data_IF_999466579446
#
_entry.id   IF_999466579446
#
_cell.length_a   1.000
_cell.length_b   1.000
_cell.length_c   1.000
_cell.angle_alpha   90.00
_cell.angle_beta   90.00
_cell.angle_gamma   90.00
#
_symmetry.space_group_name_H-M   'P 1'
#
loop_
_entity.id
_entity.type
_entity.pdbx_description
1 polymer ?
#
# COMPACT_ATOMS: atom_id res chain seq x y z
N UNK A 1 -1.64 -11.38 -24.30
CA UNK A 1 -2.96 -12.18 -23.47
C UNK A 1 -4.56 -11.27 -23.84
N UNK A 2 -4.95 -11.85 -23.79
CA UNK A 2 -7.02 -11.46 -24.23
C UNK A 2 -7.54 -11.28 -23.13
N UNK A 3 -7.74 -9.33 -22.43
CA UNK A 3 -8.42 -9.43 -21.27
C UNK A 3 -10.03 -10.31 -21.53
N UNK A 4 -10.39 -10.66 -20.94
CA UNK A 4 -11.77 -11.30 -20.68
C UNK A 4 -12.50 -10.15 -20.13
N UNK A 5 -13.45 -9.75 -20.71
CA UNK A 5 -14.36 -8.38 -19.95
C UNK A 5 -15.12 -8.98 -18.81
N UNK A 6 -15.29 -10.43 -18.00
CA UNK A 6 -15.79 -10.53 -17.32
C UNK A 6 -14.84 -10.73 -15.68
N UNK A 7 -13.53 -9.90 -15.43
CA UNK A 7 -12.95 -9.90 -14.52
C UNK A 7 -13.26 -8.74 -14.08
N UNK A 8 -14.29 -8.60 -13.02
CA UNK A 8 -14.42 -6.85 -12.45
C UNK A 8 -13.57 -6.89 -11.38
N UNK A 9 -12.50 -6.78 -12.00
CA UNK A 9 -11.54 -5.88 -10.76
C UNK A 9 -12.25 -5.13 -9.65
N UNK A 10 -12.37 -5.94 -8.48
CA UNK A 10 -13.48 -4.83 -7.64
C UNK A 10 -12.43 -4.30 -6.48
N UNK A 11 -11.09 -4.89 -6.87
CA UNK A 11 -9.90 -4.59 -5.22
C UNK A 11 -9.74 -3.58 -5.69
N UNK A 12 -9.80 -2.22 -4.68
CA UNK A 12 -8.76 -1.40 -4.63
C UNK A 12 -7.32 -2.13 -4.64
N UNK A 13 -6.32 -1.53 -5.60
CA UNK A 13 -4.62 -2.34 -5.32
C UNK A 13 -4.43 -1.89 -4.14
N UNK A 14 -4.32 -2.89 -2.83
CA UNK A 14 -3.70 -2.07 -1.49
C UNK A 14 -2.47 -2.29 -2.04
N UNK A 15 -1.39 -1.49 -1.82
CA UNK A 15 0.05 -2.01 -1.76
C UNK A 15 0.22 -1.39 -0.26
N UNK A 16 0.87 -2.79 -0.31
CA UNK A 16 1.65 -3.04 1.53
C UNK A 16 2.85 -3.07 1.15
N UNK A 17 3.68 -1.75 2.12
CA UNK A 17 5.30 -2.20 2.68
C UNK A 17 5.37 -3.43 3.16
N UNK A 18 5.87 -4.05 2.49
CA UNK A 18 6.72 -5.34 3.68
C UNK A 18 8.17 -5.59 4.30
N UNK A 19 9.29 -4.51 3.48
CA UNK A 19 10.17 -4.36 4.37
C UNK A 19 10.87 -3.34 4.40
N UNK A 20 11.74 -2.10 4.60
CA UNK A 20 12.74 -1.27 4.81
C UNK A 20 13.26 -1.37 5.40
N UNK A 21 14.54 -0.80 4.12
CA UNK A 21 16.03 -0.92 4.97
C UNK A 21 16.90 0.27 4.90
N UNK A 22 17.51 1.04 5.63
CA UNK A 22 18.66 2.20 5.17
C UNK A 22 19.24 1.79 4.41
N UNK A 23 19.75 1.88 3.64
CA UNK A 23 20.85 2.03 2.71
C UNK A 23 22.82 2.17 3.30
N UNK A 24 22.87 1.08 3.98
CA UNK A 24 24.63 1.37 4.65
C UNK A 24 25.20 1.57 3.49
N UNK A 25 26.41 2.37 3.64
CA UNK A 25 27.35 2.90 2.59
C UNK A 25 26.94 3.18 1.25
N UNK A 26 25.70 3.63 1.20
CA UNK A 26 25.49 4.39 0.09
C UNK A 26 25.63 6.00 0.17
N UNK A 27 26.66 6.43 -0.80
CA UNK A 27 27.10 7.77 -0.91
C UNK A 27 25.50 8.58 -1.11
N UNK A 28 24.45 8.53 -1.14
CA UNK A 28 23.36 8.42 -1.52
C UNK A 28 21.98 8.41 -0.63
N UNK A 29 22.49 8.50 0.56
CA UNK A 29 21.61 7.98 1.77
C UNK A 29 19.91 7.67 1.91
N UNK A 30 19.43 6.09 0.95
CA UNK A 30 18.81 6.28 0.28
C UNK A 30 17.95 4.70 0.81
N UNK A 31 16.45 5.33 1.20
CA UNK A 31 15.67 3.91 2.39
C UNK A 31 14.94 3.29 0.84
N UNK A 32 15.18 1.98 1.36
CA UNK A 32 14.91 0.48 0.61
C UNK A 32 13.96 0.40 1.01
N UNK A 33 12.40 0.46 -0.02
CA UNK A 33 11.57 -0.30 0.28
C UNK A 33 11.04 -1.28 -0.68
N UNK A 34 10.29 -2.67 0.28
CA UNK A 34 9.47 -3.33 -0.68
C UNK A 34 8.31 -3.36 -1.01
N UNK A 35 7.39 -3.77 -1.89
CA UNK A 35 6.27 -3.33 -1.60
C UNK A 35 5.57 -4.67 -2.34
N UNK A 36 4.83 -4.94 -1.75
CA UNK A 36 3.71 -5.77 -2.44
C UNK A 36 2.41 -5.09 -2.46
N UNK A 37 1.87 -6.20 -3.76
CA UNK A 37 0.77 -5.99 -4.14
C UNK A 37 0.04 -7.41 -4.47
N UNK A 38 -1.54 -6.64 -4.07
CA UNK A 38 -2.55 -8.27 -3.76
C UNK A 38 -3.53 -7.63 -4.63
N UNK A 39 -3.64 -8.30 -5.66
CA UNK A 39 -4.73 -8.35 -6.84
C UNK A 39 -6.34 -9.11 -6.04
N UNK A 40 -7.58 -8.39 -5.83
CA UNK A 40 -8.89 -9.03 -5.49
C UNK A 40 -9.41 -9.34 -6.48
N UNK A 41 -9.83 -10.80 -7.28
CA UNK A 41 -10.56 -10.94 -8.13
C UNK A 41 -11.97 -11.86 -7.51
N UNK A 42 -12.79 -11.80 -8.22
CA UNK A 42 -14.45 -12.68 -8.19
C UNK A 42 -14.53 -13.68 -8.92
N UNK A 43 -14.20 -14.90 -8.37
CA UNK A 43 -14.43 -15.87 -8.74
C UNK A 43 -15.92 -16.53 -9.15
N UNK A 44 -16.69 -16.33 -10.31
CA UNK A 44 -17.57 -16.56 -11.22
C UNK A 44 -18.55 -17.33 -10.57
N UNK A 45 -17.99 -18.88 -10.50
CA UNK A 45 -18.50 -19.75 -10.63
C UNK A 45 -19.01 -20.12 -9.04
N UNK A 46 -17.63 -20.04 -7.97
CA UNK A 46 -18.07 -19.87 -6.58
C UNK A 46 -18.41 -18.72 -6.08
N UNK A 47 -18.39 -17.85 -6.19
CA UNK A 47 -19.02 -16.16 -5.71
C UNK A 47 -17.58 -15.83 -4.46
N UNK A 48 -16.55 -16.22 -4.59
CA UNK A 48 -15.56 -16.07 -3.41
C UNK A 48 -14.67 -15.31 -4.25
N UNK A 49 -14.56 -14.75 -3.09
CA UNK A 49 -13.36 -13.48 -3.37
C UNK A 49 -11.73 -14.64 -3.11
N UNK A 50 -11.14 -14.34 -4.27
CA UNK A 50 -9.66 -14.87 -4.68
C UNK A 50 -8.91 -13.38 -4.41
N UNK A 51 -7.74 -13.85 -4.14
CA UNK A 51 -6.89 -12.97 -3.28
C UNK A 51 -5.26 -13.58 -4.00
N UNK A 52 -4.93 -12.90 -5.19
CA UNK A 52 -3.13 -13.00 -5.41
C UNK A 52 -2.37 -12.21 -5.29
N UNK A 53 -1.45 -12.52 -4.33
CA UNK A 53 -0.22 -11.40 -4.33
C UNK A 53 0.67 -11.72 -5.51
N UNK A 54 1.13 -10.43 -5.37
CA UNK A 54 1.75 -10.70 -6.45
C UNK A 54 3.86 -10.43 -6.06
N UNK A 55 4.65 -10.65 -7.02
CA UNK A 55 5.75 -10.53 -6.57
C UNK A 55 6.31 -9.17 -6.37
N UNK A 56 6.61 -8.98 -5.05
CA UNK A 56 7.24 -7.67 -4.25
C UNK A 56 7.86 -7.25 -5.30
N UNK A 57 7.75 -5.46 -5.19
CA UNK A 57 8.41 -4.64 -6.13
C UNK A 57 9.69 -3.86 -4.82
N UNK A 58 11.17 -3.85 -5.44
CA UNK A 58 11.87 -2.99 -5.13
C UNK A 58 11.71 -1.61 -5.47
N UNK A 59 11.56 -0.63 -4.59
CA UNK A 59 11.64 0.35 -4.55
C UNK A 59 13.02 1.48 -3.80
N UNK A 60 13.17 2.69 -4.36
CA UNK A 60 14.18 3.45 -3.31
C UNK A 60 13.36 4.76 -3.23
N UNK A 61 13.16 5.38 -1.74
CA UNK A 61 13.37 6.83 -2.09
C UNK A 61 14.69 7.54 -1.71
N UNK A 62 14.58 8.67 -2.42
CA UNK A 62 15.66 9.81 -1.78
C UNK A 62 15.47 9.79 -0.20
N UNK A 63 16.51 10.41 0.29
CA UNK A 63 16.50 10.59 1.66
C UNK A 63 15.38 11.85 1.77
N UNK A 64 15.26 12.96 1.47
CA UNK A 64 14.78 14.13 1.21
C UNK A 64 12.56 13.95 1.04
N UNK A 65 12.57 12.36 0.11
CA UNK A 65 11.37 11.91 0.14
C UNK A 65 10.79 10.94 1.18
N UNK A 66 12.17 10.40 1.84
CA UNK A 66 11.99 9.67 3.35
C UNK A 66 11.28 10.50 4.25
N UNK A 67 11.88 11.85 4.96
CA UNK A 67 11.82 12.55 5.50
C UNK A 67 10.61 12.92 5.05
N UNK A 68 10.03 13.62 3.80
CA UNK A 68 8.57 14.11 3.89
C UNK A 68 7.35 12.98 4.32
N UNK A 69 7.84 11.97 3.79
CA UNK A 69 6.91 11.02 3.67
C UNK A 69 6.36 10.35 5.34
N UNK A 70 7.55 10.47 6.23
CA UNK A 70 7.57 10.55 7.62
C UNK A 70 6.75 11.34 8.54
N UNK A 71 7.33 12.59 7.91
CA UNK A 71 6.08 13.59 8.32
C UNK A 71 4.84 13.45 8.00
N UNK A 72 4.62 13.27 7.02
CA UNK A 72 3.16 13.18 6.98
C UNK A 72 2.11 12.36 7.28
N UNK A 73 2.94 10.74 7.27
CA UNK A 73 2.89 9.75 8.17
C UNK A 73 2.53 9.98 10.09
N UNK A 74 3.55 10.73 10.38
CA UNK A 74 3.22 11.43 11.69
C UNK A 74 1.96 11.76 11.78
N UNK A 75 2.15 13.31 11.25
CA UNK A 75 0.78 14.56 11.15
C UNK A 75 -0.25 13.21 11.15
N UNK A 76 -0.34 12.10 9.71
CA UNK A 76 -1.58 11.34 10.19
C UNK A 76 -1.84 10.44 11.28
N UNK A 77 -0.91 9.83 12.13
CA UNK A 77 -1.31 9.19 13.20
C UNK A 77 -1.29 10.06 14.30
N UNK A 78 -0.80 11.56 14.26
CA UNK A 78 -1.12 12.67 15.37
C UNK A 78 -2.65 12.71 15.19
N UNK A 79 -3.23 12.77 14.38
CA UNK A 79 -4.69 13.09 14.02
C UNK A 79 -5.49 12.16 14.97
N UNK A 80 -6.65 13.00 16.52
CA UNK A 80 -7.36 12.06 17.29
C UNK A 80 -8.72 11.59 16.50
N UNK A 81 -9.34 11.04 17.00
CA UNK A 81 -10.19 10.54 16.75
C UNK A 81 -11.63 12.10 16.26
N UNK A 82 -11.26 12.74 17.07
CA UNK A 82 -11.91 14.45 16.89
C UNK A 82 -11.54 15.03 15.53
N UNK A 83 -10.50 14.84 15.18
CA UNK A 83 -10.20 15.49 13.57
C UNK A 83 -10.49 14.49 12.67
N UNK A 84 -11.09 13.20 13.09
CA UNK A 84 -12.08 12.78 11.12
C UNK A 84 -12.98 13.59 11.60
N UNK A 85 -13.63 13.04 9.95
CA UNK A 85 -14.92 13.21 10.12
C UNK A 85 -15.41 12.34 9.84
N UNK A 86 -17.32 12.57 10.19
CA UNK A 86 -18.19 11.27 11.13
C UNK A 86 -18.48 10.10 10.66
N UNK A 87 -18.00 10.71 8.89
CA UNK A 87 -17.91 9.43 7.49
C UNK A 87 -16.72 7.90 7.99
N UNK A 88 -15.82 8.71 8.39
CA UNK A 88 -14.46 7.85 8.62
C UNK A 88 -14.52 7.44 9.75
N UNK A 89 -15.14 7.74 11.24
CA UNK A 89 -15.02 7.40 12.25
C UNK A 89 -15.67 5.48 12.50
N UNK A 90 -16.67 5.43 11.39
CA UNK A 90 -17.41 4.32 11.66
C UNK A 90 -16.78 3.31 11.02
N UNK A 91 -15.28 3.30 10.59
CA UNK A 91 -14.45 2.49 9.94
C UNK A 91 -13.23 2.15 10.88
N UNK A 92 -13.49 3.40 12.20
CA UNK A 92 -12.15 2.64 13.34
C UNK A 92 -12.61 2.52 14.14
N UNK A 93 -13.40 1.68 14.53
CA UNK A 93 -14.31 1.09 15.37
C UNK A 93 -14.34 -0.33 14.85
#
# INVERSE_FOLDING_TARGET
MKNNPKESNCGDFLPQITDTRVAKNSPYEMLMVEIEFTDTSINSDTHIIEETTRTPQRTYLSRDVAERLHTQLSDYLERTEHDYPEAVKKYLM
#
